data_IF_577181489846
#
_entry.id   IF_577181489846
#
_cell.length_a   1.000
_cell.length_b   1.000
_cell.length_c   1.000
_cell.angle_alpha   90.00
_cell.angle_beta   90.00
_cell.angle_gamma   90.00
#
_symmetry.space_group_name_H-M   'P 1'
#
loop_
_entity.id
_entity.type
_entity.pdbx_description
1 polymer ?
#
# COMPACT_ATOMS: atom_id res chain seq x y z
N UNK A 1 9.60 -61.47 31.52
CA UNK A 1 7.92 -61.92 30.44
C UNK A 1 7.45 -60.51 31.65
N UNK A 2 6.79 -59.24 30.51
CA UNK A 2 5.97 -59.30 29.75
C UNK A 2 6.08 -58.34 28.95
N UNK A 3 6.16 -58.47 27.37
CA UNK A 3 5.98 -58.38 26.26
C UNK A 3 4.98 -57.01 25.57
N UNK A 4 4.61 -55.93 25.77
CA UNK A 4 3.66 -55.41 24.73
C UNK A 4 3.98 -54.12 24.25
N UNK A 5 4.66 -54.34 23.08
CA UNK A 5 5.15 -53.16 22.07
C UNK A 5 3.83 -52.39 21.30
N UNK A 6 3.07 -51.42 21.32
CA UNK A 6 2.07 -50.86 20.85
C UNK A 6 2.37 -50.06 19.68
N UNK A 7 3.35 -50.51 18.65
CA UNK A 7 3.38 -49.91 17.55
C UNK A 7 2.14 -48.70 17.61
N UNK A 8 2.71 -47.72 17.40
CA UNK A 8 1.40 -46.51 16.67
C UNK A 8 1.67 -46.71 15.08
N UNK A 9 1.07 -47.25 15.03
CA UNK A 9 1.03 -47.19 13.30
C UNK A 9 0.67 -45.81 12.54
N UNK A 10 1.09 -45.27 11.86
CA UNK A 10 1.19 -43.82 11.23
C UNK A 10 -0.31 -44.12 10.25
N UNK A 11 -1.16 -43.86 10.48
CA UNK A 11 -2.54 -43.07 10.08
C UNK A 11 -1.82 -41.94 9.29
N UNK A 12 -1.05 -41.95 8.51
CA UNK A 12 -1.49 -40.81 7.80
C UNK A 12 -2.70 -41.11 6.66
N UNK A 13 -3.65 -40.25 7.33
CA UNK A 13 -4.83 -40.63 6.57
C UNK A 13 -4.61 -39.27 5.54
N UNK A 14 -4.55 -39.76 4.37
CA UNK A 14 -5.45 -39.44 3.57
C UNK A 14 -5.88 -38.51 3.58
N UNK A 15 -5.89 -37.09 3.23
CA UNK A 15 -6.84 -36.07 3.35
C UNK A 15 -7.83 -35.99 2.43
N UNK A 16 -8.66 -36.84 2.34
CA UNK A 16 -9.92 -36.89 0.79
C UNK A 16 -10.05 -35.04 0.37
N UNK A 17 -9.29 -34.60 -0.22
CA UNK A 17 -9.86 -33.23 -0.95
C UNK A 17 -10.83 -32.89 -0.94
N UNK A 18 -11.34 -32.25 0.55
CA UNK A 18 -12.81 -32.37 0.35
C UNK A 18 -12.90 -30.44 -0.47
N UNK A 19 -13.91 -30.87 -1.15
CA UNK A 19 -14.34 -29.65 -2.35
C UNK A 19 -14.19 -28.46 -1.58
N UNK A 20 -13.60 -26.94 -2.00
CA UNK A 20 -13.33 -25.77 -1.58
C UNK A 20 -14.85 -25.37 -1.29
N UNK A 21 -14.81 -24.42 -0.34
CA UNK A 21 -16.02 -23.90 0.59
C UNK A 21 -16.43 -23.08 -0.86
N UNK A 22 -17.49 -22.58 -0.51
CA UNK A 22 -17.96 -21.05 -1.08
C UNK A 22 -17.83 -20.19 -1.40
N UNK A 23 -17.17 -19.63 0.03
CA UNK A 23 -16.32 -18.60 0.25
C UNK A 23 -14.75 -18.99 -0.71
N UNK A 24 -14.26 -20.17 -0.20
CA UNK A 24 -12.78 -20.34 -1.24
C UNK A 24 -12.93 -19.69 -2.58
N UNK A 25 -13.96 -20.53 -3.34
CA UNK A 25 -14.48 -20.86 -4.65
C UNK A 25 -14.56 -18.81 -5.22
N UNK A 26 -15.39 -18.20 -4.20
CA UNK A 26 -15.93 -16.72 -4.64
C UNK A 26 -13.99 -16.20 -4.98
N UNK A 27 -13.78 -16.70 -3.58
CA UNK A 27 -12.25 -15.53 -3.33
C UNK A 27 -11.15 -16.05 -4.59
N UNK A 28 -11.13 -17.25 -5.12
CA UNK A 28 -10.40 -17.30 -6.32
C UNK A 28 -10.87 -17.29 -7.62
N UNK A 29 -11.93 -16.99 -7.43
CA UNK A 29 -12.59 -16.52 -8.63
C UNK A 29 -12.69 -14.97 -9.16
N UNK A 30 -12.28 -14.32 -7.18
CA UNK A 30 -12.09 -12.87 -7.89
C UNK A 30 -11.36 -12.57 -8.49
N UNK A 31 -9.82 -13.18 -7.79
CA UNK A 31 -8.51 -13.70 -7.71
C UNK A 31 -8.31 -13.41 -9.31
N UNK A 32 -8.75 -14.41 -9.83
CA UNK A 32 -8.06 -14.93 -11.03
C UNK A 32 -8.72 -14.30 -11.53
N UNK A 33 -9.95 -13.31 -12.28
CA UNK A 33 -10.90 -12.61 -12.89
C UNK A 33 -10.45 -11.05 -12.80
N UNK A 34 -9.34 -10.54 -12.14
CA UNK A 34 -9.23 -9.24 -11.95
C UNK A 34 -7.54 -9.84 -11.85
N UNK A 35 -6.74 -10.21 -11.50
CA UNK A 35 -5.43 -10.33 -12.46
C UNK A 35 -5.31 -10.78 -13.82
N UNK A 36 -6.22 -11.72 -14.03
CA UNK A 36 -6.03 -12.19 -15.88
C UNK A 36 -6.64 -10.62 -16.95
N UNK A 37 -7.34 -9.47 -15.80
CA UNK A 37 -8.15 -8.10 -16.61
C UNK A 37 -6.93 -7.53 -16.23
N UNK A 38 -5.92 -7.68 -15.39
CA UNK A 38 -4.88 -7.29 -15.38
C UNK A 38 -3.92 -7.33 -16.21
N UNK A 39 -3.28 -8.04 -16.18
CA UNK A 39 -2.41 -8.50 -17.09
C UNK A 39 -2.60 -8.63 -18.39
N UNK A 40 -4.15 -8.58 -19.08
CA UNK A 40 -4.58 -8.86 -20.47
C UNK A 40 -5.40 -7.52 -20.79
N UNK A 41 -5.21 -6.10 -21.01
CA UNK A 41 -5.84 -5.00 -21.25
C UNK A 41 -6.92 -5.35 -22.41
N UNK A 42 -6.84 -6.48 -23.57
CA UNK A 42 -7.41 -6.58 -24.55
C UNK A 42 -8.82 -7.09 -24.00
N UNK A 43 -8.48 -8.01 -23.30
CA UNK A 43 -9.78 -8.70 -23.09
C UNK A 43 -10.89 -8.16 -21.82
N UNK A 44 -10.37 -6.55 -21.66
CA UNK A 44 -11.45 -5.56 -20.83
C UNK A 44 -12.52 -5.20 -22.26
N UNK A 45 -12.00 -4.75 -23.24
CA UNK A 45 -12.41 -4.33 -24.30
C UNK A 45 -13.49 -5.57 -24.63
N UNK A 46 -13.54 -7.03 -24.53
CA UNK A 46 -13.73 -8.18 -24.95
C UNK A 46 -15.25 -8.18 -24.00
N UNK A 47 -14.88 -7.86 -22.66
CA UNK A 47 -15.91 -8.25 -21.60
C UNK A 47 -16.58 -7.19 -21.77
N UNK A 48 -16.64 -5.76 -21.83
CA UNK A 48 -16.88 -4.99 -22.52
C UNK A 48 -17.79 -4.78 -23.30
N UNK A 49 -17.43 -5.33 -24.57
CA UNK A 49 -18.57 -5.57 -25.45
C UNK A 49 -19.42 -6.74 -25.34
N UNK A 50 -18.87 -7.65 -24.71
CA UNK A 50 -19.78 -8.62 -24.40
C UNK A 50 -21.33 -8.31 -23.17
N UNK A 51 -20.70 -7.41 -22.35
CA UNK A 51 -22.02 -6.83 -21.47
C UNK A 51 -22.86 -6.43 -21.90
N UNK A 52 -22.35 -5.39 -23.19
CA UNK A 52 -23.45 -4.35 -23.74
C UNK A 52 -24.41 -5.45 -24.48
N UNK A 53 -23.81 -6.84 -25.15
CA UNK A 53 -24.58 -7.75 -25.60
C UNK A 53 -26.29 -8.45 -24.85
N UNK A 54 -25.40 -8.41 -23.37
CA UNK A 54 -26.05 -9.46 -22.95
C UNK A 54 -27.23 -8.45 -21.93
N UNK A 55 -27.06 -7.31 -21.62
CA UNK A 55 -27.34 -6.80 -20.18
C UNK A 55 -27.66 -5.04 -20.78
N UNK A 56 -28.95 -5.18 -20.18
CA UNK A 56 -29.62 -3.53 -20.78
C UNK A 56 -28.81 -2.40 -20.15
N UNK A 57 -28.43 -1.66 -21.46
CA UNK A 57 -27.84 -0.22 -21.24
C UNK A 57 -28.08 0.23 -19.43
N UNK A 58 -29.54 0.31 -18.99
CA UNK A 58 -29.37 1.45 -17.97
C UNK A 58 -28.85 0.42 -16.62
N UNK A 59 -29.09 -0.85 -16.58
CA UNK A 59 -28.25 -1.92 -15.57
C UNK A 59 -26.56 -1.48 -15.82
N UNK A 60 -26.15 -1.35 -16.85
CA UNK A 60 -24.98 -1.30 -17.06
C UNK A 60 -24.19 0.03 -16.65
N UNK A 61 -25.21 0.94 -17.24
CA UNK A 61 -24.69 2.38 -16.24
C UNK A 61 -25.03 2.69 -14.76
N UNK A 62 -25.32 1.68 -14.23
CA UNK A 62 -26.22 1.57 -12.73
C UNK A 62 -25.15 1.06 -12.13
N UNK A 63 -24.18 -0.08 -12.82
CA UNK A 63 -23.25 -1.35 -12.96
C UNK A 63 -21.68 -0.58 -12.63
N UNK A 64 -22.02 0.57 -13.69
CA UNK A 64 -20.38 1.56 -14.22
C UNK A 64 -20.58 2.23 -13.09
N UNK A 65 -21.60 3.20 -12.83
CA UNK A 65 -21.66 4.49 -11.09
C UNK A 65 -21.23 3.19 -10.16
N UNK A 66 -21.68 2.64 -9.62
CA UNK A 66 -21.50 1.83 -8.60
C UNK A 66 -20.05 1.68 -8.82
N UNK A 67 -19.22 0.93 -9.50
CA UNK A 67 -18.15 0.36 -9.75
C UNK A 67 -16.69 1.88 -10.06
N UNK A 68 -17.50 2.89 -10.41
CA UNK A 68 -16.57 4.18 -10.73
C UNK A 68 -16.40 5.23 -9.59
N UNK A 69 -17.90 5.20 -9.29
CA UNK A 69 -17.87 6.75 -8.51
C UNK A 69 -18.33 6.21 -7.45
N UNK A 70 -19.15 5.16 -7.02
CA UNK A 70 -19.92 5.02 -5.52
C UNK A 70 -18.61 5.20 -4.90
N UNK A 71 -19.20 4.44 -3.03
CA UNK A 71 -17.81 4.80 -2.03
C UNK A 71 -17.28 3.36 -2.30
N UNK A 72 -16.35 2.90 -2.21
CA UNK A 72 -15.85 1.50 -2.20
C UNK A 72 -16.01 0.87 -1.63
N UNK A 73 -16.97 0.99 -0.75
CA UNK A 73 -17.82 0.04 0.31
C UNK A 73 -18.67 -0.67 -0.61
N UNK A 74 -19.49 0.13 -1.67
CA UNK A 74 -20.19 -0.21 -2.45
C UNK A 74 -20.01 -1.32 -3.83
N UNK A 75 -18.71 -0.86 -4.46
CA UNK A 75 -18.27 -1.89 -5.12
C UNK A 75 -17.78 -3.12 -4.26
N UNK A 76 -17.45 -2.88 -4.02
CA UNK A 76 -16.15 -4.31 -3.36
C UNK A 76 -17.07 -5.20 -2.92
N UNK A 77 -18.83 -4.38 -2.26
CA UNK A 77 -19.78 -5.68 -1.90
C UNK A 77 -19.92 -6.19 -3.50
N UNK A 78 -20.64 -5.24 -4.47
CA UNK A 78 -21.05 -5.50 -5.52
C UNK A 78 -20.05 -6.13 -6.12
N UNK A 79 -18.89 -6.38 -6.32
CA UNK A 79 -17.80 -7.47 -6.57
C UNK A 79 -18.20 -8.97 -6.05
N UNK A 80 -18.18 -9.01 -4.74
CA UNK A 80 -18.33 -9.87 -3.93
C UNK A 80 -19.72 -10.99 -4.44
N UNK A 81 -21.00 -9.93 -4.21
CA UNK A 81 -21.93 -10.90 -4.88
C UNK A 81 -22.09 -11.14 -6.25
N UNK A 82 -21.64 -10.75 -7.21
CA UNK A 82 -21.31 -10.83 -8.85
C UNK A 82 -20.59 -12.11 -8.65
N UNK A 83 -19.34 -11.92 -7.73
CA UNK A 83 -18.36 -13.45 -7.69
C UNK A 83 -19.65 -14.59 -7.14
N UNK A 84 -19.67 -14.05 -6.16
CA UNK A 84 -20.83 -15.34 -5.84
C UNK A 84 -22.02 -15.93 -6.43
N UNK A 85 -22.57 -14.96 -7.14
CA UNK A 85 -23.90 -15.15 -8.43
C UNK A 85 -23.19 -15.73 -9.41
N UNK A 86 -21.72 -16.31 -9.53
CA UNK A 86 -21.37 -16.37 -11.05
C UNK A 86 -20.89 -17.71 -10.59
N UNK A 87 -20.13 -18.40 -9.11
CA UNK A 87 -19.97 -19.07 -8.89
C UNK A 87 -20.50 -20.50 -8.20
N UNK A 88 -22.24 -19.85 -7.64
CA UNK A 88 -23.15 -20.92 -7.45
C UNK A 88 -24.41 -20.65 -8.25
N UNK A 89 -24.99 -21.88 -8.67
CA UNK A 89 -25.96 -21.44 -9.45
C UNK A 89 -27.46 -21.56 -8.69
N UNK A 90 -27.50 -21.36 -7.62
CA UNK A 90 -28.74 -21.15 -6.49
C UNK A 90 -28.66 -19.32 -6.77
N UNK A 91 -29.87 -18.95 -6.57
CA UNK A 91 -30.28 -17.52 -6.70
C UNK A 91 -29.57 -16.74 -5.89
N UNK A 92 -29.20 -15.53 -5.89
CA UNK A 92 -28.63 -14.43 -4.94
C UNK A 92 -29.46 -14.37 -3.79
N UNK A 93 -29.07 -14.58 -2.97
CA UNK A 93 -29.41 -14.00 -1.50
C UNK A 93 -29.14 -13.23 -0.96
N UNK A 94 -29.14 -12.01 -1.22
CA UNK A 94 -28.73 -10.74 -1.07
C UNK A 94 -29.00 -10.27 0.54
N UNK A 95 -30.11 -10.83 1.23
CA UNK A 95 -29.99 -11.03 2.98
C UNK A 95 -29.83 -11.63 3.76
N UNK A 96 -28.20 -12.79 2.69
CA UNK A 96 -27.33 -13.29 3.53
C UNK A 96 -26.42 -12.54 4.14
N UNK A 97 -26.40 -12.17 5.17
CA UNK A 97 -25.30 -11.82 5.10
C UNK A 97 -23.80 -12.12 5.17
N UNK A 98 -23.85 -13.38 4.71
CA UNK A 98 -23.05 -14.03 4.24
C UNK A 98 -22.11 -14.54 2.89
N UNK A 99 -22.65 -13.62 2.36
CA UNK A 99 -22.36 -13.62 0.42
C UNK A 99 -20.68 -13.67 0.60
N UNK A 100 -19.94 -14.34 1.02
CA UNK A 100 -18.30 -14.66 0.61
C UNK A 100 -18.11 -14.59 1.84
N UNK A 101 -18.53 -13.85 3.23
CA UNK A 101 -17.98 -13.30 4.29
C UNK A 101 -16.89 -12.91 4.85
N UNK A 102 -16.40 -12.62 5.83
CA UNK A 102 -15.09 -11.55 6.45
C UNK A 102 -13.81 -12.06 5.44
N UNK A 103 -13.41 -13.35 5.12
CA UNK A 103 -12.28 -13.77 4.59
C UNK A 103 -11.91 -13.33 2.82
N UNK A 104 -13.47 -13.33 1.87
CA UNK A 104 -13.62 -13.20 0.89
C UNK A 104 -12.92 -11.51 0.95
N UNK A 105 -13.97 -10.56 1.61
CA UNK A 105 -13.46 -9.13 2.11
C UNK A 105 -12.59 -8.79 1.95
N UNK A 106 -11.52 -9.66 2.99
CA UNK A 106 -9.83 -9.26 3.27
C UNK A 106 -9.01 -9.65 2.18
N UNK A 107 -9.18 -10.59 1.50
CA UNK A 107 -8.53 -11.19 0.39
C UNK A 107 -8.67 -10.14 -0.55
N UNK A 108 -10.33 -10.09 -1.12
CA UNK A 108 -9.96 -8.48 -2.16
C UNK A 108 -9.69 -7.18 -1.90
N UNK A 109 -9.84 -7.10 -0.69
CA UNK A 109 -9.31 -5.64 -0.08
C UNK A 109 -8.07 -5.76 -0.07
N UNK A 110 -7.16 -6.93 0.54
CA UNK A 110 -5.72 -6.76 0.28
C UNK A 110 -5.37 -6.80 -1.46
N UNK A 111 -5.77 -8.09 -1.96
CA UNK A 111 -5.50 -7.84 -4.00
C UNK A 111 -5.69 -5.93 -4.54
N UNK A 112 -7.05 -5.21 -3.99
CA UNK A 112 -7.02 -4.26 -4.46
C UNK A 112 -5.65 -2.92 -3.39
N UNK A 113 -5.36 -3.61 -2.50
CA UNK A 113 -4.57 -2.41 -1.99
C UNK A 113 -2.91 -2.66 -2.31
N UNK A 114 -2.78 -3.99 -2.90
CA UNK A 114 -1.70 -4.58 -3.49
C UNK A 114 -1.83 -3.44 -5.44
N UNK A 115 -2.68 -3.49 -5.62
CA UNK A 115 -3.11 -2.49 -6.91
C UNK A 115 -3.15 -1.35 -6.81
N UNK A 116 -3.36 -0.72 -5.53
CA UNK A 116 -3.14 0.72 -4.81
C UNK A 116 -4.73 1.31 -5.48
N UNK A 117 -5.60 0.34 -5.61
CA UNK A 117 -7.29 0.67 -5.46
C UNK A 117 -7.26 0.83 -4.35
N UNK A 118 -8.05 2.12 -3.89
CA UNK A 118 -8.64 2.49 -2.66
C UNK A 118 -10.01 1.56 -2.39
N UNK A 119 -9.44 0.63 -1.49
CA UNK A 119 -10.88 -0.52 -0.80
C UNK A 119 -11.04 0.26 0.49
N UNK A 120 -12.31 -0.57 0.65
CA UNK A 120 -12.72 -0.40 3.02
C UNK A 120 -12.55 -1.70 3.24
N UNK A 121 -11.21 -2.16 3.55
CA UNK A 121 -10.63 -3.55 3.90
C UNK A 121 -12.16 -3.69 5.19
N UNK A 122 -12.62 -2.98 5.74
CA UNK A 122 -13.98 -3.02 6.27
C UNK A 122 -15.65 -3.38 5.97
N UNK A 123 -15.07 -3.30 4.62
CA UNK A 123 -16.08 -2.93 3.67
C UNK A 123 -17.48 -3.99 4.71
N UNK A 124 -17.40 -5.18 5.41
CA UNK A 124 -18.18 -5.93 5.85
C UNK A 124 -18.62 -5.84 7.38
N UNK A 125 -17.77 -4.72 8.01
CA UNK A 125 -17.67 -4.25 9.36
C UNK A 125 -19.44 -3.43 9.33
N UNK A 126 -19.37 -2.53 7.94
CA UNK A 126 -19.79 -1.65 7.80
C UNK A 126 -21.45 -1.85 7.30
N UNK A 127 -21.78 -3.28 6.46
CA UNK A 127 -22.50 -4.28 5.74
C UNK A 127 -23.70 -3.55 7.63
N UNK A 128 -24.78 -3.35 7.17
CA UNK A 128 -25.74 -3.15 8.39
C UNK A 128 -26.32 -4.55 9.12
N UNK A 129 -26.75 -4.27 10.18
CA UNK A 129 -27.41 -5.47 10.60
C UNK A 129 -28.77 -6.10 10.60
N UNK A 130 -29.12 -5.00 9.57
CA UNK A 130 -30.54 -5.63 8.89
C UNK A 130 -29.86 -6.52 7.55
N UNK A 131 -30.99 -6.99 7.27
CA UNK A 131 -30.81 -8.26 6.60
C UNK A 131 -31.44 -7.50 4.93
N UNK A 132 -31.80 -6.46 5.04
CA UNK A 132 -32.41 -5.52 3.87
C UNK A 132 -31.18 -4.23 2.84
N UNK A 133 -30.04 -3.92 4.09
CA UNK A 133 -28.96 -3.03 3.93
C UNK A 133 -27.78 -3.83 3.94
N UNK A 134 -27.29 -4.34 3.01
CA UNK A 134 -25.57 -5.07 2.62
C UNK A 134 -25.20 -4.15 3.06
N UNK A 135 -25.23 -2.51 2.74
CA UNK A 135 -24.09 -1.48 2.98
C UNK A 135 -24.84 -0.22 4.13
N UNK A 136 -23.65 0.09 4.67
CA UNK A 136 -24.44 1.23 5.33
C UNK A 136 -24.57 2.49 4.42
N UNK A 137 -25.97 3.60 4.01
CA UNK A 137 -25.88 4.10 3.42
C UNK A 137 -27.38 4.36 1.96
N UNK A 138 -27.08 5.02 1.69
CA UNK A 138 -27.81 5.52 0.65
C UNK A 138 -27.38 5.76 -0.69
N UNK A 139 -26.99 4.39 -1.95
CA UNK A 139 -26.72 4.81 -3.10
C UNK A 139 -27.45 4.45 -3.79
N UNK A 140 -28.24 4.63 -4.99
CA UNK A 140 -29.48 4.81 -5.26
C UNK A 140 -28.81 3.81 -6.65
N UNK A 141 -27.56 4.02 -7.17
CA UNK A 141 -27.12 3.25 -8.54
C UNK A 141 -27.36 1.75 -7.81
N UNK A 142 -26.49 1.55 -6.81
CA UNK A 142 -26.23 0.29 -6.03
C UNK A 142 -27.25 -0.43 -5.72
N UNK A 143 -28.48 -0.08 -4.84
CA UNK A 143 -30.09 -0.52 -5.06
C UNK A 143 -30.77 -1.13 -5.80
N UNK A 144 -30.30 0.02 -7.12
CA UNK A 144 -31.25 -0.64 -8.24
C UNK A 144 -30.69 -2.09 -8.93
N UNK A 145 -29.11 -1.80 -9.38
CA UNK A 145 -28.29 -3.29 -9.31
C UNK A 145 -28.86 -4.23 -8.41
N UNK A 146 -29.00 -4.31 -7.39
CA UNK A 146 -29.15 -5.10 -6.20
C UNK A 146 -30.13 -5.68 -6.10
N UNK A 147 -31.71 -4.69 -6.43
CA UNK A 147 -32.79 -4.75 -6.78
C UNK A 147 -33.41 -5.78 -8.14
N UNK A 148 -32.42 -5.41 -9.07
CA UNK A 148 -32.41 -6.01 -10.32
C UNK A 148 -31.74 -7.61 -10.47
N UNK A 149 -30.49 -7.67 -9.74
CA UNK A 149 -30.13 -9.20 -9.62
C UNK A 149 -30.93 -9.74 -8.57
N UNK A 150 -31.52 -9.26 -7.78
CA UNK A 150 -32.38 -10.40 -7.15
C UNK A 150 -33.50 -10.30 -7.35
N UNK A 151 -33.97 -10.36 -8.56
CA UNK A 151 -35.18 -10.24 -9.26
C UNK A 151 -35.54 -11.73 -9.70
N UNK A 152 -34.46 -13.16 -9.87
CA UNK A 152 -34.46 -13.90 -10.18
C UNK A 152 -33.89 -14.22 -11.93
N UNK A 153 -34.35 -13.25 -12.89
CA UNK A 153 -34.38 -13.44 -13.76
C UNK A 153 -33.09 -13.88 -14.28
N UNK A 154 -32.26 -13.37 -14.05
CA UNK A 154 -31.01 -13.81 -14.90
C UNK A 154 -29.94 -14.51 -14.67
N UNK A 155 -29.86 -15.21 -16.35
CA UNK A 155 -29.03 -16.32 -16.30
C UNK A 155 -27.23 -16.67 -15.83
N UNK A 156 -26.82 -17.74 -15.86
CA UNK A 156 -25.23 -17.64 -15.78
C UNK A 156 -24.69 -16.53 -16.20
N UNK A 157 -24.59 -16.70 -17.84
CA UNK A 157 -23.93 -16.09 -18.94
C UNK A 157 -24.22 -14.23 -18.23
N UNK A 158 -25.56 -14.06 -18.07
CA UNK A 158 -25.54 -12.65 -17.51
C UNK A 158 -24.74 -12.31 -16.14
N UNK A 159 -24.56 -13.34 -15.11
CA UNK A 159 -24.17 -13.14 -14.44
C UNK A 159 -22.75 -13.00 -14.14
N UNK A 160 -22.08 -13.87 -15.66
CA UNK A 160 -20.35 -14.05 -15.69
C UNK A 160 -20.09 -12.69 -16.44
N UNK A 161 -21.45 -12.40 -17.32
CA UNK A 161 -20.98 -11.00 -18.27
C UNK A 161 -21.16 -9.52 -17.32
N UNK A 162 -21.61 -9.39 -16.35
CA UNK A 162 -21.81 -8.63 -15.14
C UNK A 162 -20.14 -8.28 -14.38
N UNK A 163 -20.02 -9.70 -13.84
CA UNK A 163 -18.38 -9.80 -12.83
C UNK A 163 -17.80 -9.16 -13.96
N UNK A 164 -17.33 -10.02 -15.23
CA UNK A 164 -16.30 -9.54 -16.01
C UNK A 164 -16.55 -7.87 -16.55
N UNK A 165 -17.50 -7.75 -16.75
CA UNK A 165 -17.57 -6.00 -16.97
C UNK A 165 -17.01 -5.39 -15.54
N UNK A 166 -18.08 -5.21 -14.50
CA UNK A 166 -17.09 -4.91 -13.10
C UNK A 166 -15.70 -5.10 -12.64
N UNK A 167 -15.30 -6.11 -13.12
CA UNK A 167 -13.63 -6.30 -12.52
C UNK A 167 -13.02 -5.96 -14.13
N UNK A 168 -12.82 -5.95 -14.97
CA UNK A 168 -12.56 -4.88 -16.05
C UNK A 168 -12.64 -3.59 -15.87
N UNK A 169 -13.27 -3.02 -15.47
CA UNK A 169 -13.21 -1.43 -15.03
C UNK A 169 -12.51 -1.36 -13.94
N UNK A 170 -12.62 -1.91 -12.83
CA UNK A 170 -11.74 -2.14 -11.22
C UNK A 170 -10.27 -2.45 -12.38
N UNK A 171 -9.77 -3.76 -13.07
CA UNK A 171 -8.42 -3.77 -13.42
C UNK A 171 -7.73 -2.51 -14.18
N UNK A 172 -9.08 -2.16 -15.18
CA UNK A 172 -8.19 -1.24 -15.40
C UNK A 172 -7.65 0.17 -15.00
N UNK A 173 -8.19 0.37 -13.08
CA UNK A 173 -7.53 0.98 -12.66
C UNK A 173 -6.21 0.43 -11.78
N UNK A 174 -5.73 -1.06 -11.83
CA UNK A 174 -4.54 -1.22 -11.13
C UNK A 174 -3.68 -0.38 -11.62
N UNK A 175 -2.15 -0.45 -11.03
CA UNK A 175 -1.50 0.00 -11.17
C UNK A 175 -0.09 -0.64 -10.48
N UNK A 176 0.04 -1.81 -11.17
CA UNK A 176 1.12 -2.73 -10.27
C UNK A 176 1.89 -2.00 -10.36
N UNK A 177 2.38 -2.02 -8.72
CA UNK A 177 4.14 -1.32 -8.73
C UNK A 177 5.05 -2.27 -9.41
N UNK A 178 6.32 -1.49 -9.97
CA UNK A 178 7.17 -2.04 -10.97
C UNK A 178 7.93 -2.51 -9.71
N UNK A 179 8.33 -3.89 -10.00
CA UNK A 179 9.62 -4.74 -9.25
C UNK A 179 11.04 -3.87 -9.04
N UNK A 180 11.16 -4.18 -7.89
CA UNK A 180 12.81 -3.52 -7.91
C UNK A 180 13.71 -4.16 -9.08
N UNK A 181 14.49 -3.62 -9.94
CA UNK A 181 15.47 -3.76 -10.73
C UNK A 181 16.79 -4.72 -9.92
N UNK A 182 17.34 -5.09 -10.76
CA UNK A 182 18.55 -6.13 -10.23
C UNK A 182 19.88 -4.66 -10.22
N UNK A 183 20.56 -4.41 -9.47
CA UNK A 183 21.58 -3.47 -9.41
C UNK A 183 22.56 -3.71 -9.88
N UNK A 184 23.57 -3.03 -10.54
CA UNK A 184 25.13 -3.52 -10.69
C UNK A 184 25.80 -2.84 -9.84
N UNK A 185 26.29 -3.54 -8.56
CA UNK A 185 27.16 -3.20 -7.87
C UNK A 185 28.19 -2.79 -8.11
N UNK A 186 28.77 -2.79 -8.91
CA UNK A 186 30.27 -1.82 -9.72
C UNK A 186 30.04 -0.17 -10.31
N UNK A 187 28.74 -0.45 -10.80
CA UNK A 187 28.08 1.36 -10.71
C UNK A 187 27.22 1.38 -10.13
N UNK A 188 27.54 1.44 -8.66
CA UNK A 188 26.74 1.93 -7.41
C UNK A 188 28.06 2.89 -6.55
N UNK A 189 28.53 4.17 -7.50
CA UNK A 189 29.66 4.86 -7.74
C UNK A 189 28.79 6.26 -6.34
N UNK A 190 29.25 6.44 -5.52
CA UNK A 190 29.27 8.00 -5.00
C UNK A 190 28.45 8.86 -5.76
N UNK A 191 28.87 9.55 -6.73
CA UNK A 191 28.47 10.38 -8.24
C UNK A 191 27.65 9.59 -8.49
N UNK A 192 26.96 8.51 -9.07
CA UNK A 192 25.85 8.29 -9.43
C UNK A 192 24.58 8.31 -8.48
N UNK A 193 25.38 7.55 -7.12
CA UNK A 193 23.99 7.39 -6.51
C UNK A 193 23.28 8.86 -5.62
N UNK A 194 24.64 9.62 -5.73
CA UNK A 194 23.92 10.83 -5.49
C UNK A 194 23.17 11.48 -6.28
N UNK A 195 23.64 11.17 -7.88
CA UNK A 195 22.90 11.90 -8.97
C UNK A 195 21.25 11.16 -9.10
N UNK A 196 21.37 9.98 -8.72
CA UNK A 196 19.46 9.37 -8.49
C UNK A 196 19.26 10.25 -7.72
N UNK A 197 19.47 10.26 -6.53
CA UNK A 197 19.04 10.91 -5.09
C UNK A 197 18.48 12.30 -5.30
N UNK A 198 19.69 12.99 -6.41
CA UNK A 198 19.02 14.80 -6.39
C UNK A 198 18.18 14.56 -7.33
N UNK A 199 17.95 13.75 -8.95
CA UNK A 199 16.96 13.77 -9.60
C UNK A 199 15.61 13.52 -8.59
N UNK A 200 15.52 12.48 -8.16
CA UNK A 200 14.38 12.03 -7.26
C UNK A 200 13.81 13.13 -6.30
N UNK A 201 14.39 13.91 -5.61
CA UNK A 201 14.79 15.55 -4.83
C UNK A 201 13.64 16.43 -5.38
N UNK A 202 13.65 16.50 -6.66
CA UNK A 202 13.38 17.30 -8.16
C UNK A 202 12.19 16.52 -7.93
N UNK A 203 11.30 15.96 -8.08
CA UNK A 203 10.24 15.61 -8.88
C UNK A 203 9.37 15.49 -7.17
N UNK A 204 7.89 15.75 -7.73
CA UNK A 204 6.71 16.07 -6.72
C UNK A 204 6.28 14.54 -5.68
N UNK A 205 6.80 14.20 -4.79
CA UNK A 205 6.52 13.18 -4.18
C UNK A 205 5.85 13.88 -2.72
N UNK A 206 5.42 14.68 -1.92
CA UNK A 206 5.10 15.17 -1.21
C UNK A 206 6.01 15.26 0.03
N UNK A 207 7.19 14.69 -0.12
CA UNK A 207 8.44 14.45 0.63
C UNK A 207 8.71 12.98 0.88
N UNK A 208 8.05 11.93 0.42
CA UNK A 208 8.28 10.85 0.18
C UNK A 208 10.15 10.45 -0.12
N UNK A 209 10.73 10.82 -0.85
CA UNK A 209 11.61 10.35 -1.50
C UNK A 209 12.17 10.90 -0.64
N UNK A 210 12.47 11.93 -0.29
CA UNK A 210 13.42 12.41 0.80
C UNK A 210 13.30 12.10 2.54
N UNK A 211 12.09 11.42 3.09
CA UNK A 211 11.90 10.67 4.37
C UNK A 211 12.48 9.53 3.84
N UNK A 212 12.27 8.85 2.95
CA UNK A 212 12.71 7.44 3.24
C UNK A 212 14.09 7.10 2.25
N UNK A 213 14.32 7.75 1.44
CA UNK A 213 15.91 8.09 1.07
C UNK A 213 16.93 8.12 2.45
N UNK A 214 16.66 9.17 2.94
CA UNK A 214 17.21 9.71 4.60
C UNK A 214 17.10 8.34 5.90
N UNK A 215 15.68 8.15 5.82
CA UNK A 215 15.33 7.00 6.53
C UNK A 215 16.83 5.69 6.31
N UNK A 216 16.58 5.40 4.75
CA UNK A 216 16.95 4.22 4.44
C UNK A 216 19.12 4.14 4.40
N UNK A 217 19.60 5.41 4.03
CA UNK A 217 20.19 5.44 3.93
C UNK A 217 21.01 5.21 5.25
N UNK A 218 20.58 6.37 6.59
CA UNK A 218 20.63 6.35 7.70
C UNK A 218 20.69 5.08 8.39
N UNK A 219 19.75 4.18 7.96
CA UNK A 219 19.85 2.49 8.77
C UNK A 219 21.26 2.01 8.31
N UNK A 220 21.31 2.02 6.76
CA UNK A 220 22.55 1.44 6.10
C UNK A 220 24.03 1.99 6.93
N UNK A 221 23.94 3.22 7.34
CA UNK A 221 25.02 4.09 7.63
C UNK A 221 25.42 2.98 9.15
N UNK A 222 24.11 3.05 10.34
CA UNK A 222 23.90 2.52 11.69
C UNK A 222 24.01 1.19 11.69
N UNK A 223 24.01 0.54 10.53
CA UNK A 223 23.74 -0.97 10.56
C UNK A 223 26.03 -1.32 10.25
N UNK A 224 26.20 -0.64 9.36
CA UNK A 224 27.72 -0.54 9.12
C UNK A 224 28.61 -0.23 10.07
N UNK A 225 28.40 0.66 10.56
CA UNK A 225 28.97 0.45 12.19
C UNK A 225 28.69 -0.31 13.24
N UNK A 226 27.26 -1.44 12.84
CA UNK A 226 27.65 -2.29 14.22
C UNK A 226 27.31 -2.03 15.62
N UNK A 227 26.67 -0.56 15.67
CA UNK A 227 25.84 0.06 16.85
C UNK A 227 24.78 0.36 17.21
N UNK A 228 24.42 -1.45 16.85
CA UNK A 228 22.82 -1.81 17.31
C UNK A 228 21.68 -1.17 17.60
N UNK A 229 22.00 -0.03 16.90
CA UNK A 229 20.75 1.11 16.64
C UNK A 229 20.11 0.66 15.66
N UNK A 230 18.46 1.25 15.99
CA UNK A 230 17.43 0.91 14.63
C UNK A 230 17.05 2.15 14.11
N UNK A 231 16.91 1.97 12.80
CA UNK A 231 15.96 3.27 12.52
C UNK A 231 14.27 3.09 11.92
N UNK A 232 13.42 3.69 12.68
CA UNK A 232 11.97 3.54 12.09
C UNK A 232 11.57 4.82 11.87
N UNK A 233 10.90 4.49 10.55
CA UNK A 233 10.14 5.60 10.13
C UNK A 233 8.29 5.38 9.82
N UNK A 234 7.38 6.28 10.09
CA UNK A 234 6.74 6.55 9.51
C UNK A 234 5.94 6.64 7.60
N UNK A 235 4.11 6.14 8.03
CA UNK A 235 3.90 6.65 7.14
C UNK A 235 3.31 8.00 7.01
N UNK A 236 3.78 8.95 5.97
CA UNK A 236 4.12 10.30 5.58
C UNK A 236 2.57 11.16 6.27
N UNK A 237 1.19 10.19 6.04
CA UNK A 237 0.10 10.54 6.15
C UNK A 237 -0.36 10.41 7.74
N UNK A 238 0.92 9.67 8.86
CA UNK A 238 0.39 8.80 9.83
C UNK A 238 0.73 10.25 10.96
N UNK A 239 -0.32 10.79 11.58
CA UNK A 239 -0.26 12.09 12.73
C UNK A 239 0.76 11.00 14.08
N UNK A 240 1.41 11.96 14.74
CA UNK A 240 2.25 11.26 15.63
C UNK A 240 1.80 11.07 16.68
N UNK A 241 0.33 11.62 16.80
CA UNK A 241 -0.14 10.65 18.02
C UNK A 241 -0.59 9.27 17.74
N UNK A 242 -1.06 8.81 16.43
CA UNK A 242 -1.57 8.07 16.06
C UNK A 242 -0.73 6.83 16.21
N UNK A 243 0.41 6.55 15.34
CA UNK A 243 1.79 6.63 15.33
C UNK A 243 2.55 6.13 16.34
N UNK A 244 2.21 6.74 17.25
CA UNK A 244 3.21 6.99 18.80
C UNK A 244 4.91 7.04 18.37
N UNK A 245 5.28 7.70 17.42
CA UNK A 245 6.56 8.07 16.56
C UNK A 245 7.14 9.34 16.96
N UNK A 246 8.52 9.47 17.16
CA UNK A 246 8.81 10.74 18.20
C UNK A 246 9.35 11.50 16.47
N UNK A 247 8.71 11.85 15.73
CA UNK A 247 9.07 12.72 14.33
C UNK A 247 8.93 11.40 13.04
N UNK A 248 9.33 12.18 12.15
CA UNK A 248 9.40 11.49 10.63
C UNK A 248 9.64 9.94 10.63
N UNK A 249 11.53 10.49 11.14
CA UNK A 249 12.62 9.09 11.41
C UNK A 249 12.62 9.49 12.90
N UNK A 250 13.46 8.00 13.57
CA UNK A 250 13.71 7.82 15.06
C UNK A 250 14.69 7.00 14.63
N UNK A 251 15.62 7.14 15.55
CA UNK A 251 16.91 6.03 16.38
C UNK A 251 16.69 5.64 17.11
N UNK A 252 16.35 4.12 17.31
CA UNK A 252 15.73 3.20 18.08
C UNK A 252 17.60 2.35 19.28
N UNK A 253 16.85 2.69 20.36
CA UNK A 253 18.23 2.07 21.15
C UNK A 253 17.11 0.72 21.86
N UNK A 254 16.98 -0.69 21.67
CA UNK A 254 16.15 -1.53 22.11
C UNK A 254 14.38 -0.76 21.83
N UNK A 255 13.61 -0.64 23.18
CA UNK A 255 12.22 0.23 22.45
C UNK A 255 12.26 1.83 23.13
N UNK A 256 13.78 2.24 23.43
CA UNK A 256 13.79 3.72 23.47
C UNK A 256 14.25 4.42 22.44
N UNK A 257 13.63 5.50 22.04
CA UNK A 257 13.77 6.38 21.09
C UNK A 257 15.45 7.27 21.78
N UNK A 258 15.83 7.14 21.13
CA UNK A 258 17.17 8.45 21.65
C UNK A 258 17.55 9.56 20.77
N UNK A 259 17.37 9.71 19.08
CA UNK A 259 17.32 10.75 18.67
C UNK A 259 15.91 11.26 17.80
N UNK A 260 15.65 11.99 17.24
CA UNK A 260 14.12 12.26 15.98
C UNK A 260 14.95 13.14 15.63
N UNK A 261 13.71 13.30 13.96
CA UNK A 261 13.91 14.00 12.84
C UNK A 261 13.05 14.34 12.23
N UNK A 262 12.59 15.16 11.91
CA UNK A 262 11.24 15.71 10.81
C UNK A 262 11.59 15.85 9.74
N UNK A 263 11.29 15.32 8.69
CA UNK A 263 11.49 15.57 7.01
C UNK A 263 10.69 16.60 6.62
N UNK A 264 10.74 17.47 6.05
CA UNK A 264 10.31 18.19 5.17
C UNK A 264 10.74 18.53 3.92
N UNK A 265 9.93 18.35 2.62
CA UNK A 265 10.44 18.96 1.33
C UNK A 265 9.99 20.94 1.42
N UNK A 266 9.31 20.88 2.21
CA UNK A 266 9.06 22.29 2.69
C UNK A 266 10.06 23.12 3.44
N UNK A 267 9.48 24.55 3.95
CA UNK A 267 10.36 25.44 4.55
C UNK A 267 10.03 24.63 5.63
N UNK A 268 11.68 24.94 6.62
CA UNK A 268 12.27 23.43 7.70
C UNK A 268 11.61 24.35 8.92
N UNK A 269 10.72 25.97 9.09
CA UNK A 269 11.13 26.56 10.27
C UNK A 269 9.52 26.18 10.19
N UNK A 270 8.48 26.17 9.57
CA UNK A 270 7.38 25.07 9.43
C UNK A 270 7.21 23.98 10.60
N UNK A 271 8.35 23.28 10.23
CA UNK A 271 8.86 22.13 11.78
C UNK A 271 9.33 22.06 12.66
N UNK A 272 9.43 23.82 12.92
CA UNK A 272 10.48 24.10 14.59
C UNK A 272 9.47 23.34 15.43
N UNK A 273 7.73 23.58 15.84
CA UNK A 273 6.86 23.67 16.69
C UNK A 273 6.41 21.88 17.02
N UNK A 274 7.16 21.66 16.12
CA UNK A 274 6.67 19.98 15.78
C UNK A 274 7.94 19.27 16.36
N UNK A 275 9.06 20.36 16.25
CA UNK A 275 10.64 19.50 16.62
C UNK A 275 10.37 19.75 18.33
N UNK A 276 10.01 20.80 18.89
CA UNK A 276 10.23 21.22 20.27
C UNK A 276 9.25 20.47 20.90
N UNK A 277 8.34 20.07 20.42
CA UNK A 277 7.00 19.16 21.09
C UNK A 277 7.66 17.64 21.38
N UNK A 278 7.94 17.28 19.94
CA UNK A 278 9.02 15.76 20.14
C UNK A 278 9.52 15.89 21.58
N UNK A 279 10.55 16.64 21.72
CA UNK A 279 11.71 16.97 22.58
C UNK A 279 10.92 16.84 23.80
N UNK A 280 10.10 17.42 24.04
CA UNK A 280 9.22 17.10 24.90
C UNK A 280 8.41 16.22 25.47
N UNK A 281 7.94 15.03 24.56
CA UNK A 281 6.94 14.24 24.69
C UNK A 281 7.81 12.73 24.38
N UNK A 282 8.78 12.92 24.33
CA UNK A 282 10.06 11.82 24.52
C UNK A 282 10.96 11.97 25.14
N UNK A 283 11.07 13.33 26.07
CA UNK A 283 12.18 13.49 27.23
C UNK A 283 13.56 13.08 26.23
N UNK A 284 13.40 13.63 24.95
CA UNK A 284 15.16 13.77 23.94
C UNK A 284 15.72 15.04 24.41
N UNK A 285 17.14 14.72 24.42
CA UNK A 285 17.96 16.07 24.48
C UNK A 285 17.74 17.24 23.57
N UNK A 286 17.38 16.84 22.63
CA UNK A 286 17.26 17.43 20.89
C UNK A 286 16.90 16.67 20.40
N UNK A 287 16.62 17.23 18.93
CA UNK A 287 15.80 16.90 17.51
C UNK A 287 16.20 17.88 16.22
N UNK A 288 16.21 17.17 15.55
CA UNK A 288 16.56 17.53 13.94
C UNK A 288 15.35 17.41 13.14
N UNK A 289 16.17 18.73 12.30
CA UNK A 289 14.90 19.20 11.15
C UNK A 289 15.53 18.87 9.69
N UNK A 290 15.35 17.94 8.94
CA UNK A 290 15.94 17.77 7.59
C UNK A 290 15.01 18.33 6.23
N UNK A 291 15.73 19.11 5.66
CA UNK A 291 14.65 20.25 5.25
C UNK A 291 15.36 20.41 3.67
N UNK A 292 15.04 21.00 2.76
CA UNK A 292 15.62 21.35 1.16
C UNK A 292 15.98 23.48 2.12
N UNK A 293 16.61 23.67 2.20
CA UNK A 293 17.44 25.08 3.00
C UNK A 293 18.29 25.77 1.88
N UNK A 294 16.90 26.99 1.45
CA UNK A 294 17.67 27.73 0.58
C UNK A 294 18.58 29.10 1.48
N UNK A 295 18.38 28.67 2.66
CA UNK A 295 19.11 30.17 3.33
C UNK A 295 20.50 29.87 3.85
N UNK A 296 21.38 30.64 4.04
CA UNK A 296 22.76 30.54 4.31
C UNK A 296 22.39 29.95 5.82
N UNK A 297 23.60 28.97 6.13
CA UNK A 297 23.65 28.35 7.65
C UNK A 297 24.09 29.38 8.46
N UNK A 298 24.62 30.41 8.25
CA UNK A 298 24.54 31.64 9.34
C UNK A 298 23.56 32.04 9.61
N UNK A 299 22.21 32.47 8.74
CA UNK A 299 20.93 32.75 8.82
C UNK A 299 19.78 31.78 9.36
N UNK A 300 20.17 30.15 9.27
CA UNK A 300 19.66 29.37 9.79
C UNK A 300 19.85 29.48 11.64
N UNK A 301 21.12 29.68 11.79
CA UNK A 301 21.82 29.31 13.14
C UNK A 301 21.20 30.80 13.78
N UNK A 302 21.26 31.87 13.46
CA UNK A 302 20.78 33.24 13.70
C UNK A 302 19.57 32.95 13.60
N UNK A 303 18.28 32.63 13.40
CA UNK A 303 17.08 32.36 13.55
C UNK A 303 16.83 30.81 15.28
N UNK A 304 17.61 30.12 14.70
CA UNK A 304 17.52 29.16 16.15
C UNK A 304 17.83 29.37 17.26
N UNK A 305 18.94 30.71 17.57
CA UNK A 305 19.31 31.50 18.74
C UNK A 305 17.95 31.77 19.48
N UNK A 306 16.75 31.86 18.66
CA UNK A 306 15.65 32.52 19.44
C UNK A 306 15.20 31.41 19.74
N UNK A 307 15.15 29.74 19.89
CA UNK A 307 14.39 28.78 20.67
C UNK A 307 15.28 27.94 21.45
N UNK A 308 14.22 27.86 22.68
CA UNK A 308 14.84 27.20 23.92
C UNK A 308 15.27 25.37 23.70
N UNK A 309 15.06 24.81 22.52
CA UNK A 309 15.14 23.75 22.41
C UNK A 309 16.21 23.58 21.92
N UNK A 310 16.70 22.51 22.04
CA UNK A 310 18.11 21.86 21.00
C UNK A 310 17.93 21.40 20.00
N UNK A 311 17.76 21.89 18.58
CA UNK A 311 16.74 21.80 17.64
C UNK A 311 18.05 22.01 16.53
N UNK A 312 18.49 21.13 15.61
CA UNK A 312 19.73 21.21 14.52
C UNK A 312 18.75 21.30 13.11
N UNK A 313 19.25 22.32 11.89
CA UNK A 313 18.84 22.24 10.85
C UNK A 313 19.25 21.93 9.53
N UNK A 314 19.12 20.17 8.84
CA UNK A 314 19.86 19.43 8.31
C UNK A 314 19.82 19.79 6.51
N UNK A 315 20.39 20.25 5.81
CA UNK A 315 19.89 20.75 4.36
C UNK A 315 19.87 18.90 3.96
N UNK A 316 19.02 18.55 3.11
CA UNK A 316 18.48 17.18 2.81
C UNK A 316 19.48 16.58 1.85
N UNK A 317 19.60 17.33 0.72
CA UNK A 317 20.60 17.10 -0.35
C UNK A 317 22.10 16.46 0.25
N UNK A 318 22.39 18.03 1.11
CA UNK A 318 23.70 17.44 1.75
C UNK A 318 24.27 16.34 2.64
N UNK A 319 23.12 16.16 3.10
CA UNK A 319 23.11 14.99 4.24
C UNK A 319 22.81 13.78 4.00
N UNK A 320 21.90 13.32 2.93
CA UNK A 320 22.30 12.22 2.39
C UNK A 320 23.31 11.96 1.25
N UNK A 321 24.20 12.83 1.04
CA UNK A 321 25.51 12.60 0.05
C UNK A 321 26.40 12.36 1.35
N UNK A 322 26.33 13.04 2.66
CA UNK A 322 27.36 12.51 3.49
C UNK A 322 27.11 11.19 3.84
N UNK A 323 25.81 11.19 4.06
CA UNK A 323 25.72 9.23 4.11
C UNK A 323 26.17 8.19 2.81
N UNK A 324 25.50 8.59 2.07
CA UNK A 324 26.24 8.27 1.20
C UNK A 324 27.63 7.92 0.58
N UNK A 325 28.69 9.08 1.41
CA UNK A 325 30.00 9.25 1.41
C UNK A 325 30.54 8.05 1.77
N UNK A 326 30.18 7.74 3.48
CA UNK A 326 30.32 6.70 4.07
C UNK A 326 30.29 5.54 3.85
N UNK A 327 29.33 4.92 3.00
CA UNK A 327 28.31 3.60 2.59
C UNK A 327 29.57 3.10 1.62
N UNK A 328 29.74 1.52 1.88
CA UNK A 328 30.48 0.93 0.12
C UNK A 328 29.21 0.54 -0.86
N UNK A 329 29.89 0.66 -1.59
CA UNK A 329 28.88 -0.05 -2.99
C UNK A 329 27.73 -0.98 -2.48
N UNK A 330 28.32 -2.27 -1.71
CA UNK A 330 26.85 -3.01 -1.14
C UNK A 330 26.14 -2.70 -0.11
N UNK A 331 26.65 -1.45 0.75
CA UNK A 331 25.46 -0.97 1.90
C UNK A 331 24.73 0.22 1.04
N UNK A 332 25.28 0.98 -0.20
CA UNK A 332 23.98 1.52 -1.02
C UNK A 332 23.30 0.63 -1.86
N UNK A 333 23.80 -0.70 -2.36
CA UNK A 333 22.78 -1.29 -2.31
C UNK A 333 21.91 -1.68 -1.40
N UNK A 334 22.24 -1.93 -0.22
CA UNK A 334 21.42 -2.20 0.58
C UNK A 334 20.14 -1.11 0.90
N UNK A 335 20.99 0.02 0.99
CA UNK A 335 19.68 1.32 1.44
C UNK A 335 18.85 1.72 0.05
N UNK A 336 19.41 1.63 -1.10
CA UNK A 336 18.03 1.70 -2.11
C UNK A 336 17.18 0.58 -2.38
N UNK A 337 17.58 -0.70 -2.13
CA UNK A 337 16.44 -2.03 -1.75
C UNK A 337 15.29 -1.57 -0.23
N UNK A 338 16.09 -1.08 0.92
CA UNK A 338 15.40 -0.41 1.64
C UNK A 338 14.74 0.92 1.57
N UNK A 339 14.99 1.92 0.09
CA UNK A 339 14.32 2.83 -0.09
C UNK A 339 13.21 2.23 -0.98
N UNK A 340 13.29 1.17 -1.29
CA UNK A 340 11.97 0.71 -2.40
C UNK A 340 11.12 0.10 -1.33
N UNK A 341 11.51 -1.05 -0.48
CA UNK A 341 10.49 -1.59 0.45
C UNK A 341 9.78 -0.49 1.46
N UNK A 342 10.24 0.84 2.06
CA UNK A 342 9.83 1.75 2.40
C UNK A 342 9.10 2.42 1.64
N UNK A 343 8.97 2.74 0.14
CA UNK A 343 8.03 3.23 -0.96
C UNK A 343 6.87 2.51 -0.70
N UNK A 344 7.17 0.85 -1.42
CA UNK A 344 6.39 0.28 -1.07
C UNK A 344 5.13 -0.10 -0.17
N UNK A 345 5.97 -0.44 1.19
CA UNK A 345 5.17 -0.05 2.39
C UNK A 345 3.92 0.94 3.04
N UNK A 346 4.66 2.32 2.44
CA UNK A 346 4.22 3.37 2.93
C UNK A 346 3.27 4.43 1.92
N UNK A 347 3.97 3.95 1.07
CA UNK A 347 3.47 5.02 0.07
C UNK A 347 2.24 4.75 -0.89
N UNK A 348 1.06 5.63 -0.60
CA UNK A 348 0.33 4.99 -1.09
C UNK A 348 -0.44 5.55 -2.69
N UNK A 349 0.32 6.27 -3.33
CA UNK A 349 0.67 6.55 -4.87
C UNK A 349 1.78 6.00 -5.20
N UNK A 350 0.58 4.95 -5.97
CA UNK A 350 1.86 3.88 -7.08
C UNK A 350 3.27 4.83 -8.23
N UNK A 351 2.56 5.93 -8.69
CA UNK A 351 3.09 6.75 -8.97
C UNK A 351 4.69 7.05 -8.69
N UNK A 352 4.72 6.98 -6.97
CA UNK A 352 5.82 7.66 -6.70
C UNK A 352 6.78 6.34 -6.99
N UNK A 353 6.50 5.24 -6.29
CA UNK A 353 6.78 3.74 -6.22
C UNK A 353 7.36 3.63 -7.38
N UNK A 354 6.63 3.70 -8.61
CA UNK A 354 7.01 3.36 -10.14
C UNK A 354 8.06 4.46 -10.43
N UNK A 355 7.93 5.87 -9.69
CA UNK A 355 8.98 6.61 -10.71
C UNK A 355 10.42 6.58 -9.66
N UNK A 356 10.15 6.48 -8.75
CA UNK A 356 11.48 5.56 -7.81
C UNK A 356 12.18 4.12 -8.79
N UNK A 357 11.50 3.38 -9.67
CA UNK A 357 11.91 2.19 -10.09
C UNK A 357 12.12 2.67 -11.73
N UNK A 358 11.81 3.74 -12.14
CA UNK A 358 11.95 4.45 -13.58
C UNK A 358 13.28 5.23 -13.63
N UNK A 359 13.61 5.95 -12.58
CA UNK A 359 14.81 6.47 -12.50
C UNK A 359 16.14 5.35 -12.15
N UNK A 360 15.74 4.54 -11.24
CA UNK A 360 17.03 3.36 -10.91
C UNK A 360 17.03 2.75 -12.57
N UNK A 361 16.33 2.44 -13.67
CA UNK A 361 16.10 2.12 -14.74
C UNK A 361 16.32 2.77 -16.01
N UNK A 362 16.56 4.20 -15.93
CA UNK A 362 16.63 5.55 -16.91
C UNK A 362 18.31 5.58 -16.61
N UNK A 363 18.61 5.42 -15.45
CA UNK A 363 19.80 6.15 -14.81
C UNK A 363 20.99 4.85 -16.02
N UNK A 364 21.05 4.03 -16.57
CA UNK A 364 21.40 2.93 -16.87
C UNK A 364 23.16 3.09 -16.97
N UNK A 365 23.31 3.52 -16.07
CA UNK A 365 24.39 3.62 -14.91
C UNK A 365 24.12 2.74 -13.56
N UNK A 366 23.02 1.94 -13.39
CA UNK A 366 23.31 1.23 -11.82
C UNK A 366 22.33 -0.07 -12.01
N UNK A 367 21.17 0.10 -13.37
CA UNK A 367 20.88 -1.49 -13.91
C UNK A 367 21.17 -2.30 -14.92
#
# INVERSE_FOLDING_TARGET
>A
MDVNGKRKGDKKILRSERPPSPSARVSELLHLTLTKFVDNPSLRDKAQAAAVQLIPTEQLDALGMVVDKSDPSYRDALLIQLAYGTASTASLDLTRRQVGGRGVAQRLGKWLAQNHIKSVSDCFQNIGKNTENLVRGNDKSFDAILTWLSSGQLQDTQFRALLDYAVARVAARARPVKPMPSLILSRLTFARVCGLLNRLFEETSKGAYEQYAFAALLQSVVEGWGSGLRIETKNLNASDKSAKSAGDVQVMTGPRVIDAYEVTANDWSSKLRGASQTIKDHDLSRAHIVADVAETFSDVIEKLKAESADISVLPIKTTCYLLVSVLTRQKREDALRRMYELLDRYQTDVAVVNGFVEALMENDALT
#
